data_IF_578871193478
#
_entry.id   IF_578871193478
#
_cell.length_a   1.000
_cell.length_b   1.000
_cell.length_c   1.000
_cell.angle_alpha   90.00
_cell.angle_beta   90.00
_cell.angle_gamma   90.00
#
_symmetry.space_group_name_H-M   'P 1'
#
loop_
_entity.id
_entity.type
_entity.pdbx_description
1 polymer ?
#
# COMPACT_ATOMS: atom_id res chain seq x y z
N UNK A 1 5.81 -35.00 4.77
CA UNK A 1 6.86 -34.27 4.35
C UNK A 1 7.81 -34.27 5.45
N UNK A 2 8.88 -34.86 5.12
CA UNK A 2 10.02 -35.47 6.33
C UNK A 2 10.55 -34.64 7.43
N UNK A 3 10.49 -34.85 8.54
CA UNK A 3 11.11 -34.30 9.49
C UNK A 3 12.15 -33.20 9.19
N UNK A 4 13.19 -33.59 8.73
CA UNK A 4 14.63 -33.41 8.16
C UNK A 4 14.11 -31.90 7.47
N UNK A 5 13.36 -32.04 6.73
CA UNK A 5 12.84 -30.91 5.43
C UNK A 5 11.88 -29.49 5.97
N UNK A 6 11.22 -30.06 7.51
CA UNK A 6 10.63 -29.00 7.74
C UNK A 6 11.25 -28.49 8.47
N UNK A 7 12.47 -28.91 9.28
CA UNK A 7 13.59 -28.67 10.20
C UNK A 7 14.28 -26.80 9.18
N UNK A 8 14.85 -27.84 8.13
CA UNK A 8 15.90 -27.06 7.46
C UNK A 8 14.90 -26.03 6.58
N UNK A 9 13.44 -25.86 6.13
CA UNK A 9 12.64 -25.19 5.85
C UNK A 9 12.53 -23.84 6.67
N UNK A 10 12.42 -24.15 7.71
CA UNK A 10 12.29 -22.97 9.22
C UNK A 10 13.49 -22.53 9.11
N UNK A 11 14.83 -22.88 9.26
CA UNK A 11 16.06 -22.34 9.45
C UNK A 11 16.22 -21.06 8.00
N UNK A 12 16.11 -22.00 6.91
CA UNK A 12 16.07 -20.89 5.87
C UNK A 12 14.84 -19.84 6.03
N UNK A 13 13.81 -19.98 6.27
CA UNK A 13 12.95 -19.12 6.64
C UNK A 13 13.21 -17.91 7.66
N UNK A 14 14.02 -18.39 8.57
CA UNK A 14 14.28 -18.02 9.86
C UNK A 14 15.80 -16.61 9.31
N UNK A 15 16.21 -17.05 8.24
CA UNK A 15 17.27 -16.59 7.75
C UNK A 15 17.03 -15.63 6.66
N UNK A 16 16.12 -15.83 5.71
CA UNK A 16 15.51 -14.66 4.91
C UNK A 16 14.92 -13.86 5.94
N UNK A 17 14.13 -14.15 6.90
CA UNK A 17 13.33 -12.95 7.47
C UNK A 17 14.62 -12.21 8.47
N UNK A 18 15.41 -12.43 8.40
CA UNK A 18 16.72 -11.81 9.24
C UNK A 18 17.68 -10.84 7.99
N UNK A 19 17.91 -11.63 6.66
CA UNK A 19 18.03 -10.89 6.10
C UNK A 19 17.29 -9.75 5.42
N UNK A 20 15.96 -10.04 4.96
CA UNK A 20 15.02 -8.65 4.90
C UNK A 20 14.96 -7.48 5.87
N UNK A 21 15.05 -8.01 7.65
CA UNK A 21 15.43 -7.36 8.42
C UNK A 21 16.39 -6.29 7.88
N UNK A 22 17.22 -7.18 8.49
CA UNK A 22 19.04 -6.21 7.83
C UNK A 22 19.15 -5.13 6.70
N UNK A 23 18.03 -5.51 5.71
CA UNK A 23 18.17 -4.74 4.42
C UNK A 23 17.27 -3.38 4.77
N UNK A 24 16.12 -3.77 5.69
CA UNK A 24 14.96 -2.73 6.36
C UNK A 24 16.01 -1.62 7.16
N UNK A 25 16.60 -2.39 7.79
CA UNK A 25 17.30 -1.64 8.97
C UNK A 25 18.21 -0.86 8.17
N UNK A 26 19.28 -1.31 7.19
CA UNK A 26 20.30 -0.15 6.00
C UNK A 26 19.59 0.65 6.20
N UNK A 27 18.67 0.75 4.91
CA UNK A 27 17.77 1.43 4.11
C UNK A 27 17.42 3.02 5.13
N UNK A 28 17.19 2.03 6.76
CA UNK A 28 16.71 3.32 7.90
C UNK A 28 17.79 3.96 8.21
N UNK A 29 18.82 3.14 8.65
CA UNK A 29 19.72 4.49 8.77
C UNK A 29 20.77 4.90 7.92
N UNK A 30 20.60 4.93 6.46
CA UNK A 30 20.88 5.60 5.98
C UNK A 30 19.89 7.03 5.61
N UNK A 31 18.64 6.51 6.05
CA UNK A 31 17.35 7.83 5.86
C UNK A 31 17.60 8.61 7.05
N UNK A 32 18.07 7.69 8.50
CA UNK A 32 18.63 8.91 9.61
C UNK A 32 19.75 9.85 9.36
N UNK A 33 20.86 9.62 8.58
CA UNK A 33 22.10 9.86 8.20
C UNK A 33 21.57 11.50 6.73
N UNK A 34 20.75 11.09 6.11
CA UNK A 34 20.44 11.88 5.63
C UNK A 34 19.66 13.36 6.13
N UNK A 35 18.52 12.49 7.14
CA UNK A 35 17.90 13.44 8.00
C UNK A 35 19.09 14.11 9.22
N UNK A 36 20.21 13.31 9.10
CA UNK A 36 20.72 14.97 10.33
C UNK A 36 21.49 15.43 10.11
N UNK A 37 21.58 15.61 8.94
CA UNK A 37 22.63 17.12 7.96
C UNK A 37 21.54 18.74 8.31
N UNK A 38 22.05 19.40 8.05
CA UNK A 38 21.25 20.53 7.44
C UNK A 38 20.19 20.58 6.81
N UNK A 39 20.49 20.16 5.83
CA UNK A 39 19.55 19.69 4.63
C UNK A 39 18.34 19.11 4.94
N UNK A 40 18.33 18.67 5.85
CA UNK A 40 17.02 17.76 6.64
C UNK A 40 15.79 18.42 6.15
N UNK A 41 15.38 19.51 6.44
CA UNK A 41 14.11 20.44 6.10
C UNK A 41 13.84 19.55 4.74
N UNK A 42 14.66 20.10 3.44
CA UNK A 42 14.48 19.52 2.30
C UNK A 42 13.94 18.34 2.09
N UNK A 43 14.66 17.19 2.71
CA UNK A 43 14.82 15.72 2.25
C UNK A 43 13.64 15.30 2.51
N UNK A 44 12.92 16.17 4.54
CA UNK A 44 11.69 15.67 4.73
C UNK A 44 10.33 16.56 3.97
N UNK A 45 10.28 17.48 3.64
CA UNK A 45 9.23 18.39 2.82
C UNK A 45 9.44 17.28 1.71
N UNK A 46 10.35 16.81 0.69
CA UNK A 46 10.42 15.76 -0.62
C UNK A 46 9.87 14.52 -0.13
N UNK A 47 9.77 13.97 1.27
CA UNK A 47 9.77 12.82 1.57
C UNK A 47 7.88 12.89 1.79
N UNK A 48 7.65 14.36 2.32
CA UNK A 48 6.03 14.38 2.82
C UNK A 48 5.37 14.07 1.53
N UNK A 49 5.70 15.10 0.47
CA UNK A 49 5.44 15.40 -0.81
C UNK A 49 5.84 13.89 -1.71
N UNK A 50 6.15 13.32 -1.81
CA UNK A 50 6.31 11.56 -2.32
C UNK A 50 5.33 11.08 -1.72
N UNK A 51 5.08 10.43 -0.36
CA UNK A 51 3.94 9.98 0.37
C UNK A 51 2.75 10.53 -0.03
N UNK A 52 2.40 11.99 -0.19
CA UNK A 52 1.09 12.91 -0.27
C UNK A 52 0.95 12.35 -2.37
N UNK A 53 1.94 12.34 -2.95
CA UNK A 53 1.70 11.50 -4.27
C UNK A 53 1.49 10.11 -4.49
N UNK A 54 1.58 9.62 -3.62
CA UNK A 54 1.56 8.27 -3.71
C UNK A 54 0.43 7.89 -2.97
N UNK A 55 -0.55 8.66 -2.26
CA UNK A 55 -1.40 8.30 -1.11
C UNK A 55 -2.81 8.89 -2.42
N UNK A 56 -2.42 9.37 -3.53
CA UNK A 56 -3.15 10.40 -4.35
C UNK A 56 -3.98 9.34 -5.64
N UNK A 57 -4.94 8.76 -5.57
CA UNK A 57 -5.43 7.50 -7.11
C UNK A 57 -4.82 8.20 -8.44
N UNK A 58 -5.56 9.53 -8.24
CA UNK A 58 -5.61 10.56 -9.13
C UNK A 58 -4.08 11.16 -9.61
N UNK A 59 -3.01 10.71 -8.92
CA UNK A 59 -1.80 10.88 -9.18
C UNK A 59 -0.89 11.43 -10.48
N UNK A 60 -1.68 10.34 -11.39
CA UNK A 60 -0.88 10.37 -12.89
C UNK A 60 -2.18 10.31 -13.90
N UNK A 61 -4.00 10.54 -13.68
CA UNK A 61 -4.71 10.54 -14.48
C UNK A 61 -4.81 11.77 -15.35
N UNK A 62 -4.36 12.22 -16.50
CA UNK A 62 -4.35 13.32 -16.66
C UNK A 62 -5.50 13.32 -17.90
N UNK A 63 -6.40 12.14 -18.20
CA UNK A 63 -7.66 12.10 -18.76
C UNK A 63 -8.58 11.23 -18.15
N UNK A 64 -9.79 11.28 -18.73
CA UNK A 64 -10.63 10.37 -18.42
C UNK A 64 -12.21 10.70 -19.68
N UNK A 65 -12.75 8.98 -20.03
CA UNK A 65 -13.30 9.72 -20.85
C UNK A 65 -14.70 10.08 -20.27
N UNK A 66 -15.63 10.91 -20.85
CA UNK A 66 -16.74 11.11 -19.66
C UNK A 66 -17.87 10.19 -20.62
N UNK A 67 -19.50 10.11 -20.08
CA UNK A 67 -19.89 9.36 -20.59
C UNK A 67 -20.49 9.66 -21.74
N UNK A 68 -20.47 11.34 -22.51
CA UNK A 68 -20.75 11.72 -23.63
C UNK A 68 -19.49 11.44 -24.90
N UNK A 69 -18.62 10.06 -24.55
CA UNK A 69 -17.60 10.30 -25.32
C UNK A 69 -16.10 10.69 -25.35
N UNK A 70 -16.54 12.39 -24.95
CA UNK A 70 -15.19 13.06 -24.71
C UNK A 70 -14.19 12.50 -23.96
N UNK A 71 -12.98 12.83 -24.25
CA UNK A 71 -12.20 12.88 -23.56
C UNK A 71 -11.84 14.33 -22.76
N UNK A 72 -11.89 14.22 -21.43
CA UNK A 72 -11.92 15.38 -20.57
C UNK A 72 -10.60 15.42 -20.18
N UNK A 73 -9.19 16.52 -19.58
CA UNK A 73 -8.59 16.63 -19.53
C UNK A 73 -7.92 17.63 -18.29
N UNK A 74 -9.03 18.34 -17.98
CA UNK A 74 -9.24 19.41 -16.71
C UNK A 74 -9.32 18.67 -15.51
N UNK A 75 -8.21 19.02 -14.76
CA UNK A 75 -8.79 17.73 -13.39
C UNK A 75 -9.07 18.12 -12.65
N UNK A 76 -10.35 19.67 -12.68
CA UNK A 76 -11.37 19.54 -11.70
C UNK A 76 -12.75 18.49 -12.61
N UNK A 77 -12.42 18.69 -14.01
CA UNK A 77 -13.53 17.84 -14.50
C UNK A 77 -13.27 16.35 -14.53
N UNK A 78 -12.01 15.77 -14.55
CA UNK A 78 -11.45 14.65 -14.68
C UNK A 78 -11.74 14.14 -13.07
N UNK A 79 -11.89 15.02 -11.75
CA UNK A 79 -12.53 14.40 -10.48
C UNK A 79 -13.86 14.48 -10.30
N UNK A 80 -14.72 15.35 -11.30
CA UNK A 80 -16.51 15.25 -11.68
C UNK A 80 -16.31 13.73 -12.10
N UNK A 81 -16.10 13.76 -13.15
CA UNK A 81 -16.47 12.62 -14.08
C UNK A 81 -16.14 11.18 -13.86
N UNK A 82 -14.94 10.93 -12.55
CA UNK A 82 -14.68 9.93 -11.71
C UNK A 82 -15.88 9.84 -10.83
N UNK A 83 -16.42 10.88 -9.88
CA UNK A 83 -17.19 10.99 -9.04
C UNK A 83 -18.58 11.12 -9.36
N UNK A 84 -19.15 10.71 -10.76
CA UNK A 84 -20.50 10.61 -10.85
C UNK A 84 -20.32 9.05 -10.78
N UNK A 85 -19.16 8.45 -11.91
CA UNK A 85 -18.87 7.03 -12.53
C UNK A 85 -18.97 6.24 -11.00
N UNK A 86 -18.16 6.52 -10.08
CA UNK A 86 -18.32 6.01 -8.52
C UNK A 86 -19.37 6.03 -7.81
N UNK A 87 -20.19 7.39 -7.56
CA UNK A 87 -21.20 7.58 -6.63
C UNK A 87 -22.29 6.66 -6.65
N UNK A 88 -22.85 5.88 -7.53
CA UNK A 88 -23.61 5.07 -7.47
C UNK A 88 -22.99 3.95 -7.16
N UNK A 89 -22.14 3.40 -7.77
CA UNK A 89 -21.38 2.00 -7.13
C UNK A 89 -20.89 1.31 -6.44
N UNK A 90 -20.41 2.98 -5.60
CA UNK A 90 -20.07 2.45 -4.12
C UNK A 90 -20.97 2.84 -2.95
N UNK A 91 -22.24 3.67 -3.71
CA UNK A 91 -23.11 3.95 -2.37
C UNK A 91 -24.28 3.45 -2.46
N UNK A 92 -24.62 2.52 -3.84
CA UNK A 92 -26.01 1.94 -4.09
C UNK A 92 -26.25 0.46 -3.37
N UNK A 93 -26.84 -0.09 -2.67
CA UNK A 93 -26.56 -1.65 -2.62
C UNK A 93 -26.59 -2.74 -3.31
N UNK A 94 -25.75 -2.82 -3.96
CA UNK A 94 -25.91 -4.41 -4.45
C UNK A 94 -26.72 -5.27 -4.40
N UNK A 95 -27.05 -5.95 -5.30
CA UNK A 95 -28.80 -7.22 -4.61
C UNK A 95 -27.81 -8.14 -3.85
N UNK A 96 -27.63 -8.39 -2.52
CA UNK A 96 -26.85 -9.27 -2.07
C UNK A 96 -27.56 -10.93 -2.28
N UNK A 97 -26.76 -11.22 -3.18
CA UNK A 97 -27.00 -13.13 -3.06
C UNK A 97 -27.12 -13.38 -1.68
N UNK A 98 -28.22 -14.50 -1.41
CA UNK A 98 -28.52 -14.87 -0.16
C UNK A 98 -27.86 -16.13 -0.46
N UNK A 99 -26.65 -16.42 -0.18
CA UNK A 99 -25.70 -17.66 0.19
C UNK A 99 -24.52 -17.35 -0.03
N UNK A 100 -24.29 -18.41 1.42
CA UNK A 100 -22.26 -18.39 1.91
C UNK A 100 -22.15 -17.30 2.23
N UNK A 101 -22.34 -17.55 3.99
CA UNK A 101 -21.97 -16.97 5.15
C UNK A 101 -20.33 -18.07 5.35
N UNK A 102 -19.03 -17.23 4.76
CA UNK A 102 -18.05 -17.47 4.27
C UNK A 102 -17.43 -16.54 6.09
N UNK A 103 -17.31 -17.89 7.49
CA UNK A 103 -17.04 -18.02 8.27
C UNK A 103 -15.23 -17.71 8.16
N UNK A 104 -14.92 -16.57 7.81
CA UNK A 104 -13.14 -16.80 8.21
C UNK A 104 -12.55 -16.03 9.73
N UNK A 105 -12.43 -17.17 9.82
CA UNK A 105 -11.11 -17.62 11.15
C UNK A 105 -9.88 -16.82 10.55
N UNK A 106 -10.00 -15.47 10.81
CA UNK A 106 -8.54 -15.35 10.33
C UNK A 106 -7.23 -15.21 11.32
N UNK A 107 -6.59 -16.52 11.26
CA UNK A 107 -5.54 -16.69 12.22
C UNK A 107 -4.75 -15.91 12.35
N UNK A 108 -4.66 -15.23 13.32
CA UNK A 108 -3.79 -13.93 13.64
C UNK A 108 -2.95 -14.32 14.46
N UNK A 109 -1.56 -14.78 12.98
CA UNK A 109 -0.03 -14.61 13.43
C UNK A 109 0.16 -12.81 13.57
N UNK A 110 -0.47 -12.57 14.76
CA UNK A 110 0.29 -11.23 15.00
C UNK A 110 1.64 -11.76 16.87
N UNK A 111 2.69 -12.15 15.61
CA UNK A 111 3.77 -11.70 16.71
C UNK A 111 5.05 -11.45 15.78
N UNK A 112 5.22 -10.20 15.94
CA UNK A 112 6.40 -9.44 15.33
C UNK A 112 7.47 -9.02 16.94
N UNK A 113 8.91 -9.65 16.62
CA UNK A 113 9.55 -9.42 18.25
C UNK A 113 9.27 -8.33 18.96
N UNK A 114 9.17 -8.11 20.51
CA UNK A 114 9.13 -7.52 21.24
C UNK A 114 10.54 -6.45 21.41
N UNK A 115 10.82 -5.75 21.23
CA UNK A 115 12.07 -5.13 21.67
C UNK A 115 12.41 -5.34 22.54
N UNK A 116 13.60 -5.92 23.48
CA UNK A 116 14.26 -5.75 24.22
C UNK A 116 15.56 -4.52 24.24
#
# INVERSE_FOLDING_TARGET
>A
MSPIALTEYKIKKKEAKAEVARAKNATMDELYKKLNNSHAEKYVFRLARARHRASLDLSGVRAVKCEDGKVVRDPVEVRQTWRKYFLPILNEEFPREKGLSYHRQLDRCNHGPQRK
#
